data_IF_258205323881
#
_entry.id   IF_258205323881
#
_cell.length_a   1.000
_cell.length_b   1.000
_cell.length_c   1.000
_cell.angle_alpha   90.00
_cell.angle_beta   90.00
_cell.angle_gamma   90.00
#
_symmetry.space_group_name_H-M   'P 1'
#
loop_
_entity.id
_entity.type
_entity.pdbx_description
1 polymer ?
#
# COMPACT_ATOMS: atom_id res chain seq x y z
N UNK A 1 43.32 0.85 -60.05
CA UNK A 1 42.10 0.17 -61.07
C UNK A 1 41.17 1.81 -60.55
N UNK A 2 40.77 2.04 -61.89
CA UNK A 2 40.27 3.61 -62.22
C UNK A 2 38.58 3.22 -61.41
N UNK A 3 38.40 4.79 -61.51
CA UNK A 3 36.78 5.53 -62.07
C UNK A 3 35.02 4.99 -61.43
N UNK A 4 34.76 5.73 -61.02
CA UNK A 4 33.77 7.00 -61.88
C UNK A 4 32.88 7.41 -60.92
N UNK A 5 32.99 8.73 -60.39
CA UNK A 5 31.77 9.74 -59.85
C UNK A 5 30.99 10.06 -60.57
N UNK A 6 29.60 10.90 -60.53
CA UNK A 6 28.06 10.95 -60.29
C UNK A 6 27.76 10.90 -62.08
N UNK A 7 26.08 11.20 -61.79
CA UNK A 7 25.37 12.52 -61.81
C UNK A 7 23.93 12.40 -61.61
N UNK A 8 23.63 13.98 -61.18
CA UNK A 8 22.62 14.86 -61.06
C UNK A 8 21.62 14.23 -61.94
N UNK A 9 20.25 14.41 -61.32
CA UNK A 9 19.11 14.78 -61.66
C UNK A 9 18.28 15.62 -60.87
N UNK A 10 18.30 17.38 -60.55
CA UNK A 10 16.79 18.33 -61.33
C UNK A 10 15.40 18.06 -61.30
N UNK A 11 14.34 17.90 -60.91
CA UNK A 11 14.29 19.20 -60.34
C UNK A 11 12.51 19.26 -60.36
N UNK A 12 12.22 20.77 -59.43
CA UNK A 12 10.83 21.00 -59.92
C UNK A 12 10.29 21.20 -58.26
N UNK A 13 10.29 22.40 -57.79
CA UNK A 13 9.47 23.49 -57.97
C UNK A 13 8.17 23.83 -58.03
N UNK A 14 7.62 24.24 -57.33
CA UNK A 14 6.25 24.51 -57.19
C UNK A 14 5.50 24.78 -55.50
N UNK A 15 5.02 26.09 -55.10
CA UNK A 15 5.18 27.37 -55.46
C UNK A 15 4.69 28.33 -54.41
N UNK A 16 5.46 29.16 -54.11
CA UNK A 16 5.00 30.52 -53.06
C UNK A 16 3.24 30.44 -53.45
N UNK A 17 2.51 30.50 -51.88
CA UNK A 17 1.51 31.02 -51.85
C UNK A 17 1.48 31.83 -50.55
N UNK A 18 1.75 33.28 -51.15
CA UNK A 18 1.10 34.25 -49.85
C UNK A 18 -0.37 34.64 -49.55
N UNK A 19 -0.11 35.22 -48.49
CA UNK A 19 -1.41 35.23 -47.64
C UNK A 19 -1.55 37.25 -47.82
N UNK A 20 -3.20 37.37 -47.92
CA UNK A 20 -3.65 38.50 -47.00
C UNK A 20 -4.60 38.16 -46.18
N UNK A 21 -4.79 39.21 -44.99
CA UNK A 21 -5.79 38.72 -43.83
C UNK A 21 -6.84 40.19 -44.20
N UNK A 22 -8.32 39.66 -43.35
CA UNK A 22 -8.87 40.42 -43.42
C UNK A 22 -10.85 40.53 -43.81
N UNK A 23 -11.95 40.99 -43.25
CA UNK A 23 -11.48 41.86 -42.14
C UNK A 23 -12.53 41.71 -41.22
N UNK A 24 -12.24 42.51 -40.40
CA UNK A 24 -13.30 43.09 -38.62
C UNK A 24 -14.86 42.95 -38.79
N UNK A 25 -15.40 43.37 -37.55
CA UNK A 25 -16.51 43.65 -37.19
C UNK A 25 -17.97 44.23 -37.90
N UNK A 26 -19.20 44.06 -37.00
CA UNK A 26 -19.95 45.09 -36.87
C UNK A 26 -20.33 44.64 -35.20
N UNK A 27 -21.34 45.44 -34.73
CA UNK A 27 -21.36 45.60 -33.02
C UNK A 27 -22.38 45.50 -32.44
N UNK A 28 -22.47 45.28 -31.31
CA UNK A 28 -23.28 45.57 -30.20
C UNK A 28 -23.66 44.22 -29.57
N UNK A 29 -24.34 43.78 -28.31
CA UNK A 29 -23.98 44.73 -27.74
C UNK A 29 -24.78 43.80 -25.75
N UNK A 30 -24.39 44.07 -24.83
CA UNK A 30 -24.98 43.63 -23.54
C UNK A 30 -24.63 42.04 -22.75
N UNK A 31 -23.95 42.21 -21.84
CA UNK A 31 -24.27 41.31 -21.03
C UNK A 31 -25.21 40.61 -20.71
N UNK A 32 -24.38 38.98 -20.42
CA UNK A 32 -25.10 38.64 -19.02
C UNK A 32 -23.98 37.29 -19.27
N UNK A 33 -24.53 37.12 -17.48
CA UNK A 33 -23.50 36.02 -16.67
C UNK A 33 -23.96 34.38 -16.76
N UNK A 34 -23.29 33.79 -16.38
CA UNK A 34 -23.58 32.29 -17.09
C UNK A 34 -24.75 31.61 -15.27
N UNK A 35 -25.49 31.11 -16.00
CA UNK A 35 -26.43 30.24 -15.64
C UNK A 35 -26.22 29.08 -14.67
N UNK A 36 -26.90 29.65 -13.70
CA UNK A 36 -26.63 28.62 -12.59
C UNK A 36 -27.86 27.87 -12.17
N UNK A 37 -27.96 26.66 -12.56
CA UNK A 37 -29.25 25.69 -12.08
C UNK A 37 -29.56 26.08 -11.16
N UNK A 38 -30.90 27.16 -10.78
CA UNK A 38 -32.00 27.15 -9.54
C UNK A 38 -32.84 25.93 -9.82
N UNK A 39 -32.86 25.11 -8.39
CA UNK A 39 -34.24 24.14 -8.32
C UNK A 39 -35.13 25.53 -7.28
N UNK A 40 -35.85 25.80 -7.99
CA UNK A 40 -37.55 26.14 -7.13
C UNK A 40 -38.24 24.51 -7.14
N UNK A 41 -38.39 24.41 -6.49
CA UNK A 41 -39.74 24.80 -5.90
C UNK A 41 -40.47 23.92 -4.48
N UNK A 42 -39.69 24.54 -3.07
CA UNK A 42 -40.51 23.89 -1.70
C UNK A 42 -40.40 24.63 -1.32
N UNK A 43 -41.49 25.92 -1.07
CA UNK A 43 -41.81 26.36 0.30
C UNK A 43 -40.76 27.76 1.31
N UNK A 44 -40.92 28.80 1.53
CA UNK A 44 -40.59 29.51 2.49
C UNK A 44 -41.36 29.67 4.19
N UNK A 45 -40.07 29.32 4.70
CA UNK A 45 -39.97 30.04 6.07
C UNK A 45 -39.11 30.82 6.58
N UNK A 46 -39.47 31.83 6.89
CA UNK A 46 -38.86 32.88 7.53
C UNK A 46 -38.05 32.68 8.71
N UNK A 47 -36.67 33.37 8.96
CA UNK A 47 -35.75 32.87 9.90
C UNK A 47 -36.48 33.82 11.37
N UNK A 48 -36.77 33.38 12.50
CA UNK A 48 -35.87 33.91 13.91
C UNK A 48 -34.62 33.55 14.40
N UNK A 49 -34.69 34.59 14.96
CA UNK A 49 -33.17 33.97 15.82
C UNK A 49 -33.70 33.92 17.25
N UNK A 50 -33.02 32.48 18.02
CA UNK A 50 -33.27 32.76 19.37
C UNK A 50 -32.76 31.35 19.85
N UNK A 51 -31.77 31.37 20.40
CA UNK A 51 -31.08 31.07 21.44
C UNK A 51 -30.89 29.93 21.94
N UNK A 52 -30.02 28.98 22.60
CA UNK A 52 -29.59 28.11 23.41
C UNK A 52 -29.77 26.17 23.43
N UNK A 53 -28.70 25.72 23.23
CA UNK A 53 -27.99 24.46 23.93
C UNK A 53 -27.75 23.52 23.02
N UNK A 54 -26.56 23.11 22.92
CA UNK A 54 -25.49 22.44 21.88
C UNK A 54 -25.77 20.98 22.85
N UNK A 55 -27.10 20.36 21.79
CA UNK A 55 -27.26 18.93 22.11
C UNK A 55 -25.91 18.31 22.28
N UNK A 56 -25.10 17.52 22.82
CA UNK A 56 -24.12 16.51 22.67
C UNK A 56 -24.87 15.65 21.74
N UNK A 57 -23.80 16.06 20.67
CA UNK A 57 -23.64 14.55 19.82
C UNK A 57 -22.43 13.63 20.36
N UNK A 58 -23.16 12.89 20.97
CA UNK A 58 -22.70 11.79 21.70
C UNK A 58 -21.42 11.73 20.59
N UNK A 59 -19.92 11.22 20.45
CA UNK A 59 -19.53 10.80 19.81
C UNK A 59 -19.96 8.90 19.71
N UNK A 60 -20.48 8.35 19.21
CA UNK A 60 -20.25 7.09 18.82
C UNK A 60 -19.43 6.47 19.05
N UNK A 61 -19.79 5.65 19.77
CA UNK A 61 -18.37 4.73 20.38
C UNK A 61 -17.76 4.01 19.54
N UNK A 62 -16.71 4.22 18.50
CA UNK A 62 -15.60 3.34 18.11
C UNK A 62 -15.69 1.85 19.05
N UNK A 63 -16.73 1.30 19.66
CA UNK A 63 -16.31 -0.19 20.02
C UNK A 63 -14.94 -0.63 19.00
N UNK A 64 -13.78 -0.76 19.84
CA UNK A 64 -13.00 -1.84 19.54
C UNK A 64 -13.74 -3.00 18.75
N UNK A 65 -13.74 -3.38 17.97
CA UNK A 65 -14.27 -4.64 17.46
C UNK A 65 -13.57 -6.26 18.00
N UNK A 66 -14.18 -6.75 19.06
CA UNK A 66 -13.27 -7.63 19.08
C UNK A 66 -12.37 -8.62 18.68
N UNK A 67 -10.62 -8.73 18.94
CA UNK A 67 -10.02 -9.08 18.09
C UNK A 67 -9.99 -10.44 18.23
N UNK A 68 -10.37 -11.14 16.86
CA UNK A 68 -10.83 -12.27 16.84
C UNK A 68 -10.06 -13.11 17.08
N UNK A 69 -10.06 -13.98 18.28
CA UNK A 69 -9.23 -15.54 18.70
C UNK A 69 -8.43 -16.00 17.80
N UNK A 70 -7.31 -15.86 17.38
CA UNK A 70 -6.41 -16.09 16.35
C UNK A 70 -6.74 -17.65 16.51
N UNK A 71 -7.12 -18.47 15.10
CA UNK A 71 -7.54 -19.87 14.76
C UNK A 71 -6.81 -20.55 15.13
N UNK A 72 -5.09 -20.41 15.14
CA UNK A 72 -4.61 -21.48 16.14
C UNK A 72 -4.97 -21.57 17.73
N UNK A 73 -5.60 -21.24 18.26
CA UNK A 73 -5.85 -21.15 19.59
C UNK A 73 -6.71 -22.17 20.02
N UNK A 74 -7.59 -21.70 18.87
CA UNK A 74 -8.57 -22.80 18.91
C UNK A 74 -8.38 -24.36 18.16
N UNK A 75 -7.94 -23.79 17.02
CA UNK A 75 -7.14 -25.36 16.34
C UNK A 75 -6.25 -25.92 17.28
N UNK A 76 -5.30 -25.76 18.50
CA UNK A 76 -4.96 -26.41 19.46
C UNK A 76 -4.92 -25.92 20.93
N UNK A 77 -5.34 -26.91 21.50
CA UNK A 77 -5.96 -26.68 22.68
C UNK A 77 -5.04 -27.15 23.17
N UNK A 78 -5.02 -27.14 24.83
CA UNK A 78 -3.69 -27.84 25.82
C UNK A 78 -3.70 -29.04 25.44
N UNK A 79 -2.56 -30.03 25.12
CA UNK A 79 -2.31 -31.49 25.09
C UNK A 79 -2.50 -32.19 26.08
N UNK A 80 -3.27 -33.04 25.97
CA UNK A 80 -3.91 -34.61 26.58
C UNK A 80 -3.09 -35.65 26.06
N UNK A 81 -2.53 -35.61 25.25
CA UNK A 81 -1.71 -37.13 25.20
C UNK A 81 -0.23 -37.05 24.50
N UNK A 82 0.79 -37.80 24.61
CA UNK A 82 1.96 -38.18 23.87
C UNK A 82 1.88 -38.01 22.59
N UNK A 83 0.63 -38.68 21.67
CA UNK A 83 0.57 -38.51 20.60
C UNK A 83 0.17 -37.50 19.66
N UNK A 84 -0.60 -36.77 20.52
CA UNK A 84 -1.48 -35.22 19.93
C UNK A 84 -0.07 -34.51 20.35
N UNK A 85 0.73 -34.36 21.49
CA UNK A 85 2.39 -34.06 21.54
C UNK A 85 3.04 -34.12 20.25
N UNK A 86 3.09 -35.26 20.00
CA UNK A 86 4.23 -35.76 18.92
C UNK A 86 3.48 -34.75 17.09
N UNK A 87 1.86 -34.81 17.47
CA UNK A 87 1.46 -33.98 16.70
C UNK A 87 1.65 -32.87 16.02
N UNK A 88 1.64 -31.83 17.22
CA UNK A 88 1.95 -30.66 17.87
C UNK A 88 3.30 -30.37 17.48
N UNK A 89 4.53 -31.04 17.68
CA UNK A 89 6.01 -31.11 17.33
C UNK A 89 5.79 -31.22 15.70
N UNK A 90 5.22 -32.39 15.07
CA UNK A 90 5.68 -32.00 13.29
C UNK A 90 5.20 -30.80 12.99
N UNK A 91 4.10 -30.15 13.46
CA UNK A 91 3.59 -29.12 12.72
C UNK A 91 4.63 -27.63 13.19
N UNK A 92 4.83 -27.74 14.51
CA UNK A 92 5.75 -26.70 14.84
C UNK A 92 6.87 -27.12 13.68
N UNK A 93 7.38 -28.11 13.72
CA UNK A 93 8.61 -28.14 12.68
C UNK A 93 8.63 -27.85 11.20
N UNK A 94 7.56 -28.10 10.46
CA UNK A 94 6.80 -28.03 9.10
C UNK A 94 6.70 -26.42 9.02
N UNK A 95 6.07 -25.60 9.96
CA UNK A 95 5.92 -24.46 10.01
C UNK A 95 6.93 -23.45 10.55
N UNK A 96 7.73 -23.86 10.97
CA UNK A 96 9.08 -23.31 11.55
C UNK A 96 10.03 -22.83 10.34
N UNK A 97 10.03 -24.20 9.69
CA UNK A 97 11.02 -24.13 8.35
C UNK A 97 10.41 -22.94 7.35
N UNK A 98 8.90 -22.76 7.22
CA UNK A 98 8.30 -21.70 6.59
C UNK A 98 8.56 -20.29 7.12
N UNK A 99 8.53 -20.21 8.54
CA UNK A 99 8.76 -18.92 9.06
C UNK A 99 10.19 -18.59 8.95
N UNK A 100 10.86 -19.14 8.79
CA UNK A 100 12.49 -18.87 8.90
C UNK A 100 12.58 -18.83 7.18
N UNK A 101 12.31 -19.21 6.04
CA UNK A 101 12.23 -18.64 4.79
C UNK A 101 11.47 -17.32 4.79
N UNK A 102 10.43 -17.51 5.20
CA UNK A 102 9.61 -16.03 4.60
C UNK A 102 10.68 -14.67 5.80
N UNK A 103 10.73 -14.90 6.91
CA UNK A 103 12.06 -14.08 7.60
C UNK A 103 13.28 -13.40 6.83
N UNK A 104 14.02 -14.85 6.37
CA UNK A 104 14.68 -14.35 5.47
C UNK A 104 14.59 -13.57 4.25
N UNK A 105 13.28 -14.32 3.19
CA UNK A 105 12.95 -13.11 2.02
C UNK A 105 12.61 -11.83 2.46
N UNK A 106 11.80 -11.67 3.34
CA UNK A 106 12.21 -10.47 4.51
C UNK A 106 12.88 -8.98 5.12
N UNK A 107 14.22 -9.93 5.43
CA UNK A 107 14.90 -9.40 5.62
C UNK A 107 16.26 -8.93 4.39
N UNK A 108 15.73 -9.53 3.47
CA UNK A 108 16.57 -9.59 2.18
C UNK A 108 15.96 -8.37 1.56
N UNK A 109 14.24 -8.67 1.42
CA UNK A 109 13.84 -7.40 0.99
C UNK A 109 13.86 -6.01 1.39
N UNK A 110 13.79 -6.13 2.88
CA UNK A 110 14.22 -4.88 4.13
C UNK A 110 15.39 -4.30 3.47
N UNK A 111 16.63 -5.26 3.25
CA UNK A 111 17.84 -4.43 3.10
C UNK A 111 17.99 -3.40 1.96
N UNK A 112 17.38 -4.36 0.69
CA UNK A 112 17.20 -3.71 -0.41
C UNK A 112 16.55 -2.17 -0.48
N UNK A 113 15.55 -2.38 -0.43
CA UNK A 113 14.48 -0.77 0.57
C UNK A 113 15.54 -0.15 1.12
N UNK A 114 16.18 -0.41 1.92
CA UNK A 114 16.96 0.44 3.10
C UNK A 114 18.21 1.40 2.29
N UNK A 115 19.03 0.17 1.30
CA UNK A 115 20.11 0.32 0.66
C UNK A 115 19.51 1.60 -0.42
N UNK A 116 18.60 1.62 -1.34
CA UNK A 116 17.69 2.13 -2.14
C UNK A 116 17.54 3.60 -1.01
N UNK A 117 16.73 3.49 -0.08
CA UNK A 117 16.50 5.08 0.54
C UNK A 117 17.52 5.58 0.98
N UNK A 118 18.46 4.84 1.12
CA UNK A 118 20.25 5.45 1.61
C UNK A 118 20.63 6.37 0.29
N UNK A 119 20.61 6.07 -0.75
CA UNK A 119 21.02 6.49 -2.11
C UNK A 119 20.10 7.42 -2.24
N UNK A 120 19.03 7.15 -2.47
CA UNK A 120 17.68 8.46 -2.69
C UNK A 120 17.75 9.68 -1.79
N UNK A 121 18.84 9.38 -0.57
CA UNK A 121 18.35 10.39 0.12
C UNK A 121 19.72 11.40 0.63
N UNK A 122 20.82 10.07 -0.09
CA UNK A 122 22.24 11.09 -0.54
C UNK A 122 22.53 12.21 -1.70
N UNK A 123 21.59 11.96 -2.85
CA UNK A 123 21.35 12.52 -3.82
C UNK A 123 21.55 13.98 -3.71
N UNK A 124 22.27 14.55 -4.39
CA UNK A 124 22.22 16.31 -3.74
C UNK A 124 21.30 16.89 -4.65
N UNK A 125 20.31 18.14 -4.19
CA UNK A 125 18.94 18.72 -4.63
C UNK A 125 18.79 18.58 -6.07
N UNK A 126 18.16 18.51 -6.50
CA UNK A 126 18.02 18.60 -8.22
C UNK A 126 18.35 20.37 -8.76
N UNK A 127 18.42 20.24 -9.68
CA UNK A 127 19.12 21.58 -10.66
C UNK A 127 18.19 22.55 -11.45
N UNK A 128 16.85 20.98 -12.06
CA UNK A 128 16.03 21.84 -12.87
C UNK A 128 15.35 20.90 -12.77
N UNK A 129 14.07 21.69 -13.30
CA UNK A 129 12.52 21.09 -13.34
C UNK A 129 12.39 19.83 -13.96
N UNK A 130 13.28 19.20 -14.51
CA UNK A 130 13.25 17.63 -15.35
C UNK A 130 13.98 17.18 -14.20
N UNK A 131 15.02 17.43 -13.23
CA UNK A 131 15.33 16.36 -12.93
C UNK A 131 14.33 16.29 -11.55
N UNK A 132 13.93 17.28 -10.74
CA UNK A 132 13.27 17.49 -10.27
C UNK A 132 12.13 16.57 -10.54
N UNK A 133 11.12 15.82 -11.54
CA UNK A 133 10.32 15.48 -12.17
C UNK A 133 10.81 13.67 -11.80
N UNK A 134 11.92 13.24 -12.81
CA UNK A 134 12.86 12.46 -12.50
C UNK A 134 12.71 11.74 -10.78
N UNK A 135 13.38 12.77 -10.31
CA UNK A 135 13.78 12.15 -8.61
C UNK A 135 12.33 12.09 -7.67
N UNK A 136 11.06 13.04 -7.93
CA UNK A 136 10.02 12.61 -7.84
C UNK A 136 9.19 11.46 -8.10
N UNK A 137 9.23 10.95 -9.44
CA UNK A 137 9.15 9.72 -10.30
C UNK A 137 9.87 8.46 -9.77
N UNK A 138 10.53 8.49 -9.22
CA UNK A 138 11.34 7.83 -8.47
C UNK A 138 11.14 7.54 -7.00
N UNK A 139 10.87 8.47 -6.35
CA UNK A 139 10.66 7.83 -5.14
C UNK A 139 9.52 7.31 -5.06
N UNK A 140 8.39 7.96 -6.01
CA UNK A 140 6.65 7.40 -6.25
C UNK A 140 6.74 5.95 -6.39
N UNK A 141 7.88 5.73 -7.06
CA UNK A 141 8.00 4.05 -7.53
C UNK A 141 8.58 2.90 -6.39
N UNK A 142 9.68 3.66 -5.79
CA UNK A 142 10.24 3.41 -4.53
C UNK A 142 9.05 3.12 -2.87
N UNK A 143 8.54 4.36 -2.93
CA UNK A 143 6.83 4.37 -2.54
C UNK A 143 6.04 3.22 -2.33
N UNK A 144 5.69 2.90 -3.55
CA UNK A 144 4.97 1.47 -4.28
C UNK A 144 5.52 0.38 -4.04
N UNK A 145 6.83 0.15 -3.76
CA UNK A 145 7.42 -0.54 -3.84
C UNK A 145 7.32 -1.38 -2.05
N UNK A 146 7.50 -0.56 -1.04
CA UNK A 146 7.86 -0.18 0.25
C UNK A 146 5.90 -1.29 0.87
N UNK A 147 5.49 0.15 -0.21
CA UNK A 147 3.28 -0.33 0.00
C UNK A 147 2.65 -1.64 -1.05
N UNK A 148 4.14 -2.62 -1.21
CA UNK A 148 3.49 -3.41 -2.12
C UNK A 148 2.69 -4.69 -1.09
N UNK A 149 1.12 -5.03 -1.65
CA UNK A 149 0.17 -5.86 -1.24
C UNK A 149 1.03 -7.17 -1.16
N UNK A 150 2.16 -7.86 -2.19
CA UNK A 150 2.50 -9.02 -1.24
C UNK A 150 3.60 -8.74 -0.62
N UNK A 151 4.66 -8.09 -0.68
CA UNK A 151 5.52 -7.58 0.73
C UNK A 151 4.41 -7.26 2.11
N UNK A 152 3.80 -6.80 2.17
CA UNK A 152 2.55 -6.68 3.49
C UNK A 152 1.89 -7.97 3.88
N UNK A 153 1.70 -8.75 3.04
CA UNK A 153 0.83 -10.26 3.02
C UNK A 153 1.94 -11.41 3.47
N UNK A 154 3.00 -11.25 2.85
CA UNK A 154 4.77 -11.96 3.45
C UNK A 154 4.70 -11.43 4.68
N UNK A 155 4.69 -10.11 5.44
CA UNK A 155 4.97 -9.95 6.42
C UNK A 155 3.92 -10.13 7.20
N UNK A 156 2.66 -10.13 7.24
CA UNK A 156 1.62 -10.45 7.84
C UNK A 156 1.43 -11.90 7.99
N UNK A 157 1.96 -13.08 7.52
CA UNK A 157 2.03 -14.33 6.92
C UNK A 157 3.81 -14.52 8.43
N UNK A 158 4.67 -13.76 8.84
CA UNK A 158 5.49 -13.74 9.08
C UNK A 158 4.96 -13.40 10.59
N UNK A 159 4.26 -12.48 10.97
CA UNK A 159 3.67 -12.26 11.99
C UNK A 159 2.70 -13.41 12.48
N UNK A 160 1.67 -13.87 11.90
CA UNK A 160 0.69 -14.81 12.05
C UNK A 160 1.65 -16.38 12.39
N UNK A 161 2.65 -16.43 11.96
CA UNK A 161 3.47 -17.81 11.86
C UNK A 161 4.02 -18.00 13.40
N UNK A 162 4.32 -16.50 13.54
CA UNK A 162 5.29 -16.45 15.13
C UNK A 162 4.30 -16.70 16.01
N UNK A 163 3.11 -16.01 16.16
CA UNK A 163 1.96 -16.12 16.67
C UNK A 163 1.61 -17.54 17.25
N UNK A 164 1.25 -18.24 15.65
CA UNK A 164 1.09 -19.89 15.96
C UNK A 164 2.06 -21.05 16.65
N UNK A 165 3.34 -20.24 16.00
CA UNK A 165 4.46 -21.50 16.12
C UNK A 165 4.68 -21.04 17.91
N UNK A 166 4.41 -19.82 18.58
CA UNK A 166 4.51 -19.43 20.06
C UNK A 166 3.57 -20.61 20.84
N UNK A 167 2.47 -20.36 20.61
CA UNK A 167 1.08 -20.88 21.09
C UNK A 167 1.72 -22.61 20.66
N UNK A 168 1.96 -23.28 19.59
CA UNK A 168 2.17 -24.55 19.66
C UNK A 168 3.14 -24.91 20.92
N UNK A 169 4.76 -23.75 20.19
CA UNK A 169 5.60 -24.58 21.54
C UNK A 169 4.89 -24.43 23.11
N UNK A 170 4.42 -23.33 23.50
CA UNK A 170 3.55 -23.31 24.69
C UNK A 170 3.06 -24.75 25.02
N UNK A 171 1.78 -25.30 24.15
CA UNK A 171 1.24 -26.34 24.60
C UNK A 171 1.95 -27.60 24.55
N UNK A 172 3.16 -27.87 23.88
CA UNK A 172 4.02 -28.84 24.22
C UNK A 172 4.63 -28.56 25.38
N UNK A 173 5.29 -27.59 25.93
CA UNK A 173 6.07 -27.25 26.74
C UNK A 173 5.42 -27.36 28.16
N UNK A 174 4.10 -27.32 28.13
CA UNK A 174 2.78 -27.10 29.39
C UNK A 174 2.44 -28.78 29.43
N UNK A 175 2.29 -29.74 28.53
CA UNK A 175 2.34 -30.77 28.83
C UNK A 175 3.79 -31.77 28.80
N UNK A 176 5.02 -31.47 28.46
CA UNK A 176 6.32 -32.00 28.70
C UNK A 176 6.10 -31.69 30.34
N UNK A 177 6.22 -30.63 30.89
CA UNK A 177 6.29 -29.99 32.21
C UNK A 177 5.23 -30.85 33.53
N UNK A 178 4.22 -31.01 32.83
CA UNK A 178 2.99 -31.85 33.78
C UNK A 178 3.47 -33.00 34.31
N UNK A 179 4.26 -34.19 32.75
CA UNK A 179 4.30 -35.05 32.22
C UNK A 179 5.59 -35.29 33.80
N UNK A 180 6.72 -34.29 33.89
CA UNK A 180 7.72 -34.82 34.31
C UNK A 180 7.50 -34.66 35.58
N UNK A 181 6.39 -33.97 36.28
CA UNK A 181 6.17 -33.77 37.83
C UNK A 181 5.16 -34.73 38.27
N UNK A 182 4.28 -35.68 37.34
CA UNK A 182 3.66 -36.58 37.51
C UNK A 182 4.47 -37.84 38.13
N UNK A 183 5.76 -37.69 37.04
CA UNK A 183 6.83 -39.05 37.26
C UNK A 183 7.71 -38.60 38.15
N UNK A 184 7.85 -37.88 38.82
CA UNK A 184 8.79 -37.40 40.40
C UNK A 184 8.22 -37.79 41.51
N UNK A 185 6.71 -38.30 41.17
CA UNK A 185 6.53 -38.70 42.86
C UNK A 185 6.45 -40.16 43.26
N UNK A 186 6.96 -40.57 42.10
CA UNK A 186 7.18 -42.37 42.60
C UNK A 186 8.69 -42.91 42.61
N UNK A 187 9.25 -42.05 43.99
CA UNK A 187 10.61 -42.86 44.11
C UNK A 187 10.61 -42.98 45.66
#
# INVERSE_FOLDING_TARGET
MPTREPPHAHGSRGDLQFRPPGPGPPPGAHRARPKKIVFEDELPSRPRPGTKKPVESIPGEHMPRPHPVPDYELKYPPVSSERERSCYAAVFQDQYSEFLELQQELRSTQAKLQQLEALLTSLPPPHSQKEAQVAARVWREFEKKRTDPGFLDKQARCRYLKGKLRHLKAQIQKFDNREDSEGSVYF
#
